data_IF_819470104374
#
_entry.id   IF_819470104374
#
_cell.length_a   1.000
_cell.length_b   1.000
_cell.length_c   1.000
_cell.angle_alpha   90.00
_cell.angle_beta   90.00
_cell.angle_gamma   90.00
#
_symmetry.space_group_name_H-M   'P 1'
#
loop_
_entity.id
_entity.type
_entity.pdbx_description
1 polymer ?
#
# COMPACT_ATOMS: atom_id res chain seq x y z
N UNK A 1 -6.51 -7.01 -13.94
CA UNK A 1 -6.48 -6.94 -12.53
C UNK A 1 -7.23 -5.59 -12.26
N UNK A 2 -8.62 -5.61 -11.28
CA UNK A 2 -9.21 -4.97 -11.13
C UNK A 2 -9.10 -3.99 -9.77
N UNK A 3 -8.92 -2.70 -8.94
CA UNK A 3 -8.51 -2.00 -7.98
C UNK A 3 -9.06 -2.78 -6.74
N UNK A 4 -10.00 -3.56 -6.89
CA UNK A 4 -10.44 -4.16 -5.71
C UNK A 4 -9.46 -5.81 -5.51
N UNK A 5 -9.43 -6.33 -6.47
CA UNK A 5 -8.32 -7.51 -6.29
C UNK A 5 -6.84 -6.41 -5.90
N UNK A 6 -6.20 -6.06 -6.57
CA UNK A 6 -4.76 -5.35 -6.24
C UNK A 6 -4.73 -4.43 -4.42
N UNK A 7 -5.84 -4.19 -4.13
CA UNK A 7 -5.44 -3.64 -2.46
C UNK A 7 -5.92 -5.07 -1.95
N UNK A 8 -6.19 -6.16 -2.48
CA UNK A 8 -6.29 -7.34 -1.60
C UNK A 8 -4.38 -8.29 -1.90
N UNK A 9 -4.50 -8.44 -2.98
CA UNK A 9 -2.82 -8.31 -3.31
C UNK A 9 -2.24 -7.71 -2.35
N UNK A 10 -2.21 -6.22 -2.33
CA UNK A 10 -1.45 -5.29 -1.09
C UNK A 10 -1.57 -5.61 -0.18
N UNK A 11 -2.21 -6.29 0.79
CA UNK A 11 -2.87 -6.31 1.72
C UNK A 11 -2.23 -7.74 2.53
N UNK A 12 -2.35 -8.95 1.67
CA UNK A 12 -1.85 -10.05 1.40
C UNK A 12 -0.18 -10.04 1.78
N UNK A 13 0.52 -8.85 1.44
CA UNK A 13 2.35 -8.63 0.83
C UNK A 13 1.90 -7.41 2.29
N UNK A 14 1.13 -7.46 3.11
CA UNK A 14 1.25 -6.50 4.05
C UNK A 14 1.49 -4.98 3.68
N UNK A 15 1.35 -4.41 2.60
CA UNK A 15 1.65 -3.34 2.29
C UNK A 15 0.47 -2.11 2.67
N UNK A 16 -0.70 -2.89 3.11
CA UNK A 16 -1.80 -2.40 3.49
C UNK A 16 -1.96 -2.85 4.94
N UNK A 17 -3.23 -2.32 5.24
CA UNK A 17 -3.89 -2.49 6.49
C UNK A 17 -4.63 -3.97 6.00
N UNK A 18 -4.63 -5.16 6.52
CA UNK A 18 -5.79 -5.98 6.69
C UNK A 18 -7.05 -5.72 7.17
N UNK A 19 -6.76 -5.47 8.46
CA UNK A 19 -7.54 -5.36 9.58
C UNK A 19 -7.27 -4.53 10.57
N UNK A 20 -8.13 -3.85 11.51
CA UNK A 20 -7.48 -2.86 12.31
C UNK A 20 -8.37 -2.99 13.52
N UNK A 21 -8.08 -3.42 14.73
CA UNK A 21 -8.70 -3.37 15.69
C UNK A 21 -8.95 -1.70 16.59
N UNK A 22 -10.29 -1.47 17.40
CA UNK A 22 -10.68 -0.43 17.61
C UNK A 22 -9.34 -0.31 19.25
N UNK A 23 -9.16 0.95 19.23
CA UNK A 23 -8.43 1.20 20.57
C UNK A 23 -8.91 0.77 21.38
N UNK A 24 -9.92 1.22 21.76
CA UNK A 24 -10.94 1.46 22.95
C UNK A 24 -11.90 -0.10 22.94
N UNK A 25 -12.63 0.18 22.04
CA UNK A 25 -13.18 -1.38 22.06
C UNK A 25 -13.09 -2.84 22.08
N UNK A 26 -11.63 -2.96 21.45
CA UNK A 26 -10.77 -3.54 20.89
C UNK A 26 -11.35 -4.69 19.63
N UNK A 27 -12.63 -4.51 19.22
CA UNK A 27 -13.27 -5.20 17.74
C UNK A 27 -12.48 -4.67 17.05
N UNK A 28 -12.90 -5.59 15.87
CA UNK A 28 -12.21 -5.26 14.31
C UNK A 28 -13.38 -4.18 14.00
N UNK A 29 -12.62 -3.18 13.27
CA UNK A 29 -13.29 -2.12 12.52
C UNK A 29 -13.66 -2.71 10.79
N UNK A 30 -15.01 -2.29 11.11
CA UNK A 30 -15.21 -2.35 9.36
C UNK A 30 -15.10 -2.00 8.63
N UNK A 31 -14.50 -2.67 7.16
CA UNK A 31 -13.90 -1.21 6.28
C UNK A 31 -15.24 -0.96 5.29
N UNK A 32 -15.20 0.22 4.89
CA UNK A 32 -16.32 0.83 4.23
C UNK A 32 -15.21 1.69 2.59
N UNK A 33 -16.62 1.71 1.55
CA UNK A 33 -15.96 2.85 0.55
C UNK A 33 -15.56 4.51 1.22
N UNK A 34 -14.78 5.06 1.31
CA UNK A 34 -14.90 6.69 1.28
C UNK A 34 -14.43 7.08 0.50
N UNK A 35 -15.00 7.94 -0.05
CA UNK A 35 -14.23 9.46 -1.04
C UNK A 35 -12.99 10.06 -0.63
N UNK A 36 -13.23 10.50 0.67
CA UNK A 36 -12.07 11.08 1.04
C UNK A 36 -10.17 10.70 1.07
N UNK A 37 -10.58 9.30 0.78
CA UNK A 37 -8.91 8.64 0.92
C UNK A 37 -8.59 8.13 -0.25
N UNK A 38 -7.44 8.34 -0.21
CA UNK A 38 -6.98 8.02 -2.14
C UNK A 38 -7.24 7.01 -2.33
N UNK A 39 -7.38 5.44 -2.02
CA UNK A 39 -7.80 4.84 -2.59
C UNK A 39 -9.70 4.31 -2.79
N UNK A 40 -10.48 4.75 -1.96
CA UNK A 40 -11.63 5.65 -1.53
C UNK A 40 -12.07 4.02 -0.92
N UNK A 41 -10.86 3.80 0.43
CA UNK A 41 -11.42 3.05 1.05
C UNK A 41 -10.98 3.42 2.58
N UNK A 42 -11.83 3.12 3.89
CA UNK A 42 -11.37 3.44 5.41
C UNK A 42 -12.23 2.26 6.10
N UNK A 43 -11.25 2.40 7.20
CA UNK A 43 -11.78 1.56 8.19
C UNK A 43 -12.69 2.70 9.16
N UNK A 44 -13.21 1.80 10.24
CA UNK A 44 -14.72 2.77 10.84
C UNK A 44 -14.80 1.33 11.59
N UNK A 45 -15.46 2.31 12.86
CA UNK A 45 -16.15 1.14 14.12
C UNK A 45 -17.63 1.78 13.80
N UNK A 46 -18.30 0.52 13.90
CA UNK A 46 -19.99 0.85 13.77
C UNK A 46 -20.79 0.71 15.28
N UNK A 47 -19.92 0.94 16.67
CA UNK A 47 -20.33 0.26 17.91
C UNK A 47 -20.96 2.23 18.63
N UNK A 48 -22.16 2.60 18.27
CA UNK A 48 -22.73 3.78 18.69
C UNK A 48 -22.00 4.17 20.01
N UNK A 49 -21.66 3.29 21.20
CA UNK A 49 -21.03 3.95 22.24
C UNK A 49 -20.16 4.80 22.46
N UNK A 50 -18.89 4.45 21.46
CA UNK A 50 -17.59 5.32 21.43
C UNK A 50 -17.22 6.24 20.50
N UNK A 51 -16.70 7.17 20.98
CA UNK A 51 -16.46 8.83 20.55
C UNK A 51 -15.74 8.53 19.09
N UNK A 52 -14.59 7.28 19.12
CA UNK A 52 -14.76 6.72 17.66
C UNK A 52 -15.48 6.21 16.48
N UNK A 53 -17.00 6.60 16.85
CA UNK A 53 -17.85 5.88 15.81
C UNK A 53 -17.65 6.80 14.22
N UNK A 54 -17.46 8.05 14.71
CA UNK A 54 -17.06 9.31 13.21
C UNK A 54 -15.81 8.90 12.87
N UNK A 55 -14.62 8.15 13.85
CA UNK A 55 -13.74 8.72 13.52
C UNK A 55 -12.71 7.11 12.00
N UNK A 56 -12.56 7.52 10.93
CA UNK A 56 -12.40 7.02 9.98
C UNK A 56 -10.96 6.76 10.00
N UNK A 57 -9.89 5.11 9.53
CA UNK A 57 -8.58 5.59 9.75
C UNK A 57 -8.68 5.03 8.12
N UNK A 58 -7.37 5.61 7.09
CA UNK A 58 -6.51 5.11 6.19
C UNK A 58 -6.29 3.63 6.31
N UNK A 59 -6.53 2.91 5.02
CA UNK A 59 -5.68 1.91 4.87
C UNK A 59 -4.50 1.59 4.55
N UNK A 60 -3.97 2.71 4.58
CA UNK A 60 -2.23 2.97 4.33
C UNK A 60 -1.56 3.27 5.46
N UNK A 61 -2.01 3.64 6.67
CA UNK A 61 -1.61 4.20 7.90
C UNK A 61 -0.66 3.62 8.49
N UNK A 62 0.63 3.89 8.73
CA UNK A 62 1.49 3.13 9.35
C UNK A 62 1.90 1.77 8.42
N UNK A 63 1.94 2.16 7.35
CA UNK A 63 2.17 1.07 6.30
C UNK A 63 3.37 1.68 5.10
N UNK A 64 3.43 0.69 3.92
CA UNK A 64 4.43 1.45 2.83
C UNK A 64 3.78 2.91 2.17
N UNK A 65 2.80 2.65 2.09
CA UNK A 65 2.04 3.59 0.93
C UNK A 65 1.60 5.12 1.64
N UNK A 66 1.80 5.19 2.95
CA UNK A 66 1.49 6.07 3.82
C UNK A 66 1.33 7.75 3.49
N UNK A 67 2.53 7.95 2.74
CA UNK A 67 3.00 9.12 2.21
C UNK A 67 2.58 9.36 0.83
N UNK A 68 2.26 8.31 -0.17
CA UNK A 68 1.88 7.79 -1.30
C UNK A 68 0.69 9.35 -1.48
N UNK A 69 0.53 10.49 -2.43
CA UNK A 69 0.08 11.48 -2.54
C UNK A 69 -1.36 11.29 -3.58
N UNK A 70 -0.90 9.61 -4.28
CA UNK A 70 -1.88 9.12 -5.61
C UNK A 70 -2.37 7.96 -4.70
N UNK A 71 -3.34 7.76 -5.65
CA UNK A 71 -3.85 6.17 -5.37
C UNK A 71 -3.31 5.06 -5.95
N UNK A 72 -2.86 3.65 -5.35
CA UNK A 72 -2.31 2.47 -5.55
C UNK A 72 -1.95 1.97 -6.90
N UNK A 73 -3.36 2.87 -7.93
CA UNK A 73 -2.80 2.17 -8.99
C UNK A 73 -1.95 2.81 -9.93
N UNK A 74 -2.07 3.87 -9.57
CA UNK A 74 -1.16 5.25 -9.93
C UNK A 74 0.21 4.69 -9.77
N UNK A 75 0.64 4.23 -8.72
CA UNK A 75 1.81 3.81 -7.54
C UNK A 75 2.36 3.05 -8.12
N UNK A 76 1.23 1.81 -8.50
CA UNK A 76 1.69 0.30 -9.19
C UNK A 76 2.01 0.71 -11.30
N UNK A 77 1.59 1.81 -12.24
CA UNK A 77 1.49 2.17 -13.24
C UNK A 77 3.07 2.56 -12.90
N UNK A 78 3.43 3.48 -12.09
CA UNK A 78 4.58 3.71 -12.21
C UNK A 78 6.23 3.10 -11.36
N UNK A 79 5.50 2.12 -10.87
CA UNK A 79 6.60 1.00 -10.30
C UNK A 79 6.89 -0.07 -11.63
N UNK A 80 5.91 -0.25 -12.63
CA UNK A 80 5.84 -1.31 -13.55
C UNK A 80 6.33 0.02 -14.84
N UNK A 81 5.92 0.95 -15.23
CA UNK A 81 7.01 1.80 -16.21
C UNK A 81 8.63 2.05 -15.55
N UNK A 82 8.58 2.46 -14.60
CA UNK A 82 10.40 2.02 -14.14
C UNK A 82 10.90 0.94 -14.14
N UNK A 83 9.89 -0.30 -13.74
CA UNK A 83 10.96 -1.73 -13.77
C UNK A 83 11.23 -1.64 -14.85
N UNK A 84 10.05 -1.69 -16.22
CA UNK A 84 10.40 -1.37 -17.88
C UNK A 84 12.08 -0.81 -18.23
N UNK A 85 11.84 0.50 -17.55
CA UNK A 85 12.93 1.32 -17.68
C UNK A 85 14.06 1.05 -17.43
N UNK A 86 14.13 1.00 -15.97
CA UNK A 86 15.24 -0.69 -15.93
C UNK A 86 15.47 -1.45 -16.75
N UNK A 87 14.77 -2.50 -16.56
CA UNK A 87 15.33 -3.29 -17.79
C UNK A 87 15.52 -3.55 -19.19
N UNK A 88 14.75 -2.27 -19.63
CA UNK A 88 15.36 -1.49 -20.87
C UNK A 88 16.77 -0.80 -20.67
N UNK A 89 17.03 -0.18 -19.55
CA UNK A 89 18.64 0.42 -19.38
C UNK A 89 19.56 -0.70 -18.70
N UNK A 90 19.30 -1.82 -18.11
CA UNK A 90 19.92 -2.87 -18.08
C UNK A 90 20.15 -3.33 -19.31
N UNK A 91 19.08 -4.11 -20.14
CA UNK A 91 19.57 -4.38 -21.68
C UNK A 91 20.73 -3.28 -22.11
N UNK A 92 20.21 -2.50 -22.07
CA UNK A 92 21.26 -0.98 -22.76
C UNK A 92 22.77 -1.52 -22.19
N UNK A 93 22.88 -1.39 -21.08
CA UNK A 93 23.72 -1.24 -20.01
C UNK A 93 24.40 -2.85 -19.79
N UNK A 94 23.24 -4.13 -20.66
CA UNK A 94 24.09 -5.46 -20.60
C UNK A 94 25.54 -5.28 -21.29
N UNK A 95 26.02 -4.00 -22.09
CA UNK A 95 27.60 -3.72 -22.54
C UNK A 95 28.35 -3.26 -21.10
N UNK A 96 27.85 -2.60 -19.83
CA UNK A 96 28.65 -2.54 -18.51
C UNK A 96 27.83 -2.18 -17.26
N UNK A 97 28.55 -3.26 -16.06
CA UNK A 97 28.68 -3.84 -15.30
C UNK A 97 27.96 -3.31 -14.08
N UNK A 98 27.15 -4.13 -13.41
CA UNK A 98 26.07 -4.09 -12.31
C UNK A 98 26.76 -2.96 -11.34
N UNK A 99 25.91 -2.00 -10.43
CA UNK A 99 25.86 -1.71 -9.33
C UNK A 99 24.62 -0.74 -8.75
N UNK A 100 23.43 -0.84 -8.83
CA UNK A 100 22.50 0.25 -8.66
C UNK A 100 21.83 -0.01 -7.40
N UNK A 101 21.31 0.62 -7.25
CA UNK A 101 20.34 1.48 -5.91
C UNK A 101 18.93 0.16 -5.59
N UNK A 102 18.49 -0.65 -6.66
CA UNK A 102 17.95 -1.61 -7.18
C UNK A 102 18.32 -2.83 -5.78
N UNK A 103 20.25 -2.96 -6.03
CA UNK A 103 21.01 -3.66 -4.84
C UNK A 103 20.44 -3.27 -3.29
N UNK A 104 20.03 -2.40 -3.18
CA UNK A 104 19.49 -2.10 -1.70
C UNK A 104 18.65 -1.76 -1.50
N UNK A 105 17.30 -1.79 -2.35
CA UNK A 105 16.15 -2.18 -2.19
C UNK A 105 15.89 -3.96 -1.81
N UNK A 106 16.48 -4.69 -2.84
CA UNK A 106 16.54 -6.03 -2.61
C UNK A 106 16.87 -6.62 -1.33
N UNK A 107 17.98 -5.97 -1.26
CA UNK A 107 18.76 -6.51 0.10
C UNK A 107 17.71 -6.35 1.41
N UNK A 108 16.94 -5.05 1.63
CA UNK A 108 16.14 -4.71 2.50
C UNK A 108 15.06 -5.39 2.60
N UNK A 109 14.57 -5.91 1.40
CA UNK A 109 13.94 -6.89 1.77
C UNK A 109 13.88 -8.22 1.62
N UNK A 110 15.02 -8.65 1.63
CA UNK A 110 15.51 -10.15 2.08
C UNK A 110 16.20 -10.32 3.33
N UNK A 111 16.31 -9.06 4.42
CA UNK A 111 16.53 -9.03 5.62
C UNK A 111 15.30 -9.78 6.41
N UNK A 112 14.47 -9.90 5.68
CA UNK A 112 13.14 -10.50 7.15
C UNK A 112 12.63 -11.86 6.14
#
# INVERSE_FOLDING_TARGET
>A
MSKVELIQYFRQQNLLKKEIKCETCKKYLIEESCAYFKDEQCFRSYTKDFNDYTKRISNRGNRFFADFSCDVLIVLKFLILFSFDIQRHNIFNKKIAIFSLIGKIFNKIHEY
#
